data_IF_040426517332
#
_entry.id   IF_040426517332
#
_cell.length_a   1.000
_cell.length_b   1.000
_cell.length_c   1.000
_cell.angle_alpha   90.00
_cell.angle_beta   90.00
_cell.angle_gamma   90.00
#
_symmetry.space_group_name_H-M   'P 1'
#
loop_
_entity.id
_entity.type
_entity.pdbx_description
1 polymer ?
#
# COMPACT_ATOMS: atom_id res chain seq x y z
N UNK A 1 11.81 12.41 -10.75
CA UNK A 1 12.60 11.94 -9.81
C UNK A 1 12.61 12.57 -8.66
N UNK A 2 11.39 12.30 -7.60
CA UNK A 2 11.19 13.04 -6.81
C UNK A 2 12.02 12.64 -4.85
N UNK A 3 12.71 14.03 -4.94
CA UNK A 3 13.52 13.73 -3.96
C UNK A 3 13.03 13.41 -2.67
N UNK A 4 13.47 12.12 -2.23
CA UNK A 4 12.87 11.34 -0.78
C UNK A 4 13.58 12.59 0.38
N UNK A 5 12.68 13.41 0.56
CA UNK A 5 13.24 14.06 1.81
C UNK A 5 12.22 13.71 3.55
N UNK A 6 12.87 12.47 3.64
CA UNK A 6 12.79 11.43 4.88
C UNK A 6 13.20 12.21 6.57
N UNK A 7 14.09 12.89 6.66
CA UNK A 7 14.75 13.34 7.33
C UNK A 7 14.60 14.92 7.72
N UNK A 8 13.13 15.23 6.95
CA UNK A 8 13.08 17.11 7.02
C UNK A 8 11.70 17.11 7.97
N UNK A 9 11.03 16.66 9.24
CA UNK A 9 10.21 17.12 10.51
C UNK A 9 8.67 17.27 10.17
N UNK A 10 8.43 17.47 9.24
CA UNK A 10 6.49 16.58 8.81
C UNK A 10 6.58 15.83 8.32
N UNK A 11 7.48 15.20 7.35
CA UNK A 11 7.55 13.84 6.65
C UNK A 11 8.01 12.50 7.49
N UNK A 12 8.70 12.59 8.66
CA UNK A 12 9.24 11.51 9.50
C UNK A 12 7.95 11.37 10.31
N UNK A 13 7.41 11.91 10.79
CA UNK A 13 6.34 11.66 11.56
C UNK A 13 5.05 10.78 10.64
N UNK A 14 4.86 11.40 9.48
CA UNK A 14 4.02 10.90 8.73
C UNK A 14 4.23 9.23 8.00
N UNK A 15 5.97 9.14 7.97
CA UNK A 15 6.34 7.97 7.69
C UNK A 15 6.69 7.33 9.07
N UNK A 16 6.31 7.56 10.06
CA UNK A 16 5.75 6.93 10.78
C UNK A 16 4.82 5.88 11.37
N UNK A 17 4.02 6.93 11.26
CA UNK A 17 2.54 6.49 11.15
C UNK A 17 2.20 5.35 9.73
N UNK A 18 2.96 5.81 8.59
CA UNK A 18 2.78 4.53 7.53
C UNK A 18 3.44 3.39 7.99
N UNK A 19 4.27 3.24 8.78
CA UNK A 19 5.24 2.40 9.53
C UNK A 19 4.36 1.64 10.28
N UNK A 20 3.58 2.05 11.18
CA UNK A 20 2.66 1.85 12.05
C UNK A 20 1.38 0.73 11.26
N UNK A 21 0.80 1.64 10.23
CA UNK A 21 -0.21 1.24 9.58
C UNK A 21 -0.07 -0.19 8.85
N UNK A 22 1.55 0.12 8.31
CA UNK A 22 1.55 -1.21 7.38
C UNK A 22 1.93 -2.27 8.57
N UNK A 23 2.63 -2.01 9.30
CA UNK A 23 2.83 -3.13 10.59
C UNK A 23 1.43 -3.57 11.19
N UNK A 24 0.38 -3.02 11.50
CA UNK A 24 -0.92 -3.46 11.78
C UNK A 24 -1.41 -4.34 10.76
N UNK A 25 -0.98 -3.72 9.22
CA UNK A 25 -1.77 -5.02 8.04
C UNK A 25 -1.31 -5.97 8.07
N UNK A 26 0.27 -6.19 8.16
CA UNK A 26 1.36 -7.31 8.16
C UNK A 26 0.78 -8.08 9.50
N UNK A 27 0.32 -7.85 10.46
CA UNK A 27 -0.44 -8.69 11.71
C UNK A 27 -1.46 -9.57 11.07
N UNK A 28 -2.11 -9.41 9.79
CA UNK A 28 -3.45 -9.65 9.74
C UNK A 28 -2.75 -10.70 8.93
N UNK A 29 -2.25 -10.38 8.12
CA UNK A 29 -0.66 -11.85 7.34
C UNK A 29 -0.71 -12.81 8.02
N UNK A 30 0.02 -12.12 9.37
CA UNK A 30 0.57 -13.10 10.31
C UNK A 30 -0.35 -14.21 10.47
N UNK A 31 -1.23 -13.54 11.41
CA UNK A 31 -2.52 -14.56 12.08
C UNK A 31 -2.66 -15.02 10.99
N UNK A 32 -3.03 -15.08 9.60
CA UNK A 32 -3.39 -15.77 8.03
C UNK A 32 -2.58 -17.46 8.30
N UNK A 33 -1.30 -16.84 8.17
CA UNK A 33 0.04 -17.91 8.07
C UNK A 33 -0.53 -18.83 9.24
N UNK A 34 -0.38 -18.11 10.33
CA UNK A 34 -0.22 -19.12 11.80
C UNK A 34 -1.91 -19.85 12.02
N UNK A 35 -2.61 -19.62 12.07
CA UNK A 35 -3.95 -19.99 11.75
C UNK A 35 -4.49 -20.47 10.76
N UNK A 36 -4.46 -19.71 9.42
CA UNK A 36 -5.17 -20.31 8.07
C UNK A 36 -4.22 -21.23 7.74
N UNK A 37 -2.70 -21.12 7.83
CA UNK A 37 -1.91 -21.79 7.28
C UNK A 37 -1.30 -23.14 7.68
N UNK A 38 -1.51 -23.33 9.24
CA UNK A 38 -1.07 -23.92 10.60
C UNK A 38 0.71 -23.76 10.07
N UNK A 39 0.86 -22.45 9.60
CA UNK A 39 2.85 -22.68 10.05
C UNK A 39 3.26 -22.16 11.19
N UNK A 40 4.19 -22.90 12.06
CA UNK A 40 4.64 -22.81 12.80
C UNK A 40 5.89 -22.14 13.00
N UNK A 41 6.75 -22.08 12.08
CA UNK A 41 8.27 -21.73 12.19
C UNK A 41 8.28 -20.24 12.21
N UNK A 42 8.75 -19.93 13.89
CA UNK A 42 8.78 -18.34 14.35
C UNK A 42 9.99 -17.61 13.56
N UNK A 43 10.96 -17.72 13.05
CA UNK A 43 11.46 -17.13 11.78
C UNK A 43 10.69 -16.81 10.79
N UNK A 44 9.80 -17.72 10.34
CA UNK A 44 9.34 -17.44 9.27
C UNK A 44 8.06 -16.02 9.48
N UNK A 45 7.36 -16.76 10.94
CA UNK A 45 6.34 -15.57 11.02
C UNK A 45 6.35 -14.27 11.80
N UNK A 46 7.71 -13.83 11.97
CA UNK A 46 8.10 -13.21 12.52
C UNK A 46 9.48 -12.19 11.57
N UNK A 47 10.70 -12.65 11.15
CA UNK A 47 11.57 -11.95 10.24
C UNK A 47 11.50 -11.80 8.86
N UNK A 48 10.32 -11.88 8.32
CA UNK A 48 9.89 -12.01 6.74
C UNK A 48 8.71 -10.87 6.48
N UNK A 49 8.15 -10.85 7.77
CA UNK A 49 7.22 -10.06 7.57
C UNK A 49 7.59 -8.43 7.97
N UNK A 50 8.99 -8.65 9.20
CA UNK A 50 9.39 -7.29 9.30
C UNK A 50 9.89 -6.33 7.93
N UNK A 51 10.48 -7.33 7.14
CA UNK A 51 11.14 -7.06 5.98
C UNK A 51 10.31 -6.93 4.57
N UNK A 52 8.92 -7.18 5.01
CA UNK A 52 7.56 -6.95 3.86
C UNK A 52 7.35 -5.23 4.66
N UNK A 53 7.16 -4.94 5.96
CA UNK A 53 6.79 -3.94 6.65
C UNK A 53 7.16 -3.03 6.15
N UNK A 54 8.69 -3.00 5.88
CA UNK A 54 9.87 -2.16 5.76
C UNK A 54 9.49 -1.81 4.36
N UNK A 55 9.42 -2.22 2.90
CA UNK A 55 9.22 -2.47 1.59
C UNK A 55 7.95 -1.97 1.23
N UNK A 56 6.54 -2.43 1.96
CA UNK A 56 5.22 -1.60 2.01
C UNK A 56 5.37 -0.18 2.77
N UNK A 57 5.70 -0.06 3.48
CA UNK A 57 5.76 1.49 4.58
C UNK A 57 6.56 2.44 3.14
N UNK A 58 7.90 1.64 2.47
CA UNK A 58 8.27 2.26 1.84
C UNK A 58 7.73 2.89 0.53
N UNK A 59 6.74 2.18 0.34
CA UNK A 59 5.88 1.77 -1.69
C UNK A 59 5.02 2.81 -1.40
N UNK A 60 4.22 2.48 0.74
CA UNK A 60 3.42 4.15 0.34
C UNK A 60 4.01 5.16 0.70
N UNK A 61 5.12 5.37 0.89
CA UNK A 61 5.79 6.82 0.85
C UNK A 61 6.34 7.19 -0.36
N UNK A 62 6.80 6.13 -1.10
CA UNK A 62 6.79 7.12 -2.84
C UNK A 62 5.37 7.65 -3.01
N UNK A 63 4.40 6.58 -2.78
CA UNK A 63 2.89 7.13 -3.61
C UNK A 63 2.32 8.55 -2.64
N UNK A 64 2.75 8.25 -1.50
CA UNK A 64 2.25 9.94 -1.00
C UNK A 64 3.03 10.70 -1.32
N UNK A 65 4.63 10.87 -1.72
CA UNK A 65 5.34 11.84 -2.63
C UNK A 65 4.45 12.39 -3.49
N UNK A 66 4.08 11.57 -4.43
CA UNK A 66 4.26 11.36 -5.62
C UNK A 66 2.65 12.14 -5.56
N UNK A 67 1.86 11.73 -4.72
CA UNK A 67 0.50 11.96 -5.00
C UNK A 67 0.51 13.72 -4.44
N UNK A 68 1.17 14.22 -3.61
CA UNK A 68 1.05 15.32 -3.13
C UNK A 68 1.90 16.66 -4.29
N UNK A 69 2.81 15.27 -4.99
CA UNK A 69 3.74 16.54 -6.21
C UNK A 69 2.36 16.56 -7.13
N UNK A 70 1.83 15.57 -7.52
CA UNK A 70 0.80 15.82 -8.86
C UNK A 70 -0.50 16.61 -8.46
N UNK A 71 -0.62 16.67 -6.56
CA UNK A 71 -1.67 17.91 -6.12
C UNK A 71 -1.10 18.81 -6.31
N UNK A 72 -0.37 19.31 -6.27
CA UNK A 72 0.59 20.55 -6.11
C UNK A 72 1.06 20.95 -8.04
N UNK A 73 1.38 20.32 -8.47
CA UNK A 73 1.16 20.26 -10.03
C UNK A 73 0.02 20.96 -10.52
N UNK A 74 -1.12 20.14 -10.32
CA UNK A 74 -2.70 20.03 -10.79
C UNK A 74 -2.81 21.51 -10.27
N UNK A 75 -3.09 21.80 -9.04
CA UNK A 75 -3.13 23.63 -8.38
C UNK A 75 -2.61 24.60 -9.05
N UNK A 76 -0.72 24.28 -9.34
CA UNK A 76 -0.33 25.41 -10.16
C UNK A 76 -1.03 25.34 -11.60
N UNK A 77 -1.68 24.08 -12.33
CA UNK A 77 -2.18 24.44 -13.91
C UNK A 77 -3.62 24.14 -13.95
N UNK A 78 -4.04 24.16 -12.54
CA UNK A 78 -5.71 24.98 -12.03
C UNK A 78 -5.81 26.18 -11.66
N UNK A 79 -4.74 26.82 -11.62
CA UNK A 79 -4.46 28.43 -11.40
C UNK A 79 -5.05 29.29 -12.99
N UNK A 80 -4.43 28.25 -13.66
CA UNK A 80 -4.89 28.76 -15.05
C UNK A 80 -6.41 28.42 -15.89
N UNK A 81 -7.27 27.67 -15.13
CA UNK A 81 -8.40 27.14 -15.67
C UNK A 81 -9.64 27.13 -14.49
N UNK A 82 -10.22 28.33 -15.10
CA UNK A 82 -11.41 29.05 -14.30
C UNK A 82 -12.23 28.06 -13.84
N UNK A 83 -12.71 28.61 -13.00
CA UNK A 83 -14.46 28.13 -12.61
C UNK A 83 -15.00 27.11 -12.83
N UNK A 84 -15.55 26.15 -13.02
CA UNK A 84 -16.92 25.35 -13.73
C UNK A 84 -17.57 24.28 -11.70
N UNK A 85 -18.51 25.03 -11.11
CA UNK A 85 -19.56 24.83 -10.27
C UNK A 85 -19.88 23.13 -11.28
N UNK A 86 -19.86 22.64 -10.38
CA UNK A 86 -21.29 20.99 -10.30
C UNK A 86 -21.27 20.46 -8.85
N UNK A 87 -22.51 20.78 -8.23
CA UNK A 87 -22.68 20.55 -7.17
C UNK A 87 -23.90 19.33 -7.53
N UNK A 88 -23.31 18.25 -7.50
CA UNK A 88 -24.37 16.63 -7.75
C UNK A 88 -24.33 16.02 -6.90
N UNK A 89 -25.20 16.27 -6.13
CA UNK A 89 -26.04 15.20 -5.05
C UNK A 89 -26.28 13.86 -6.02
N UNK A 90 -25.59 12.99 -5.01
CA UNK A 90 -26.18 11.48 -5.89
C UNK A 90 -25.53 10.72 -4.18
N UNK A 91 -27.38 10.49 -3.44
CA UNK A 91 -27.43 10.07 -2.55
C UNK A 91 -26.84 8.22 -3.19
N UNK A 92 -25.62 7.91 -2.56
CA UNK A 92 -25.43 6.39 -3.21
C UNK A 92 -24.87 5.61 -1.85
N UNK A 93 -26.19 5.04 -1.87
CA UNK A 93 -25.17 3.35 -0.39
C UNK A 93 -24.10 3.51 0.45
N UNK A 94 -24.22 4.05 1.70
CA UNK A 94 -23.28 4.17 2.79
C UNK A 94 -22.07 3.04 2.60
N UNK A 95 -21.43 2.09 1.84
CA UNK A 95 -20.35 1.81 1.36
C UNK A 95 -19.83 2.10 0.42
N UNK A 96 -20.34 2.98 -0.52
CA UNK A 96 -19.74 3.54 -1.82
C UNK A 96 -19.61 4.87 -1.18
N UNK A 97 -19.79 5.88 -0.14
CA UNK A 97 -19.49 7.04 -0.04
C UNK A 97 -18.55 6.81 1.00
N UNK A 98 -18.22 6.24 2.07
CA UNK A 98 -16.93 5.51 2.52
C UNK A 98 -15.69 4.94 2.28
N UNK A 99 -15.84 4.46 0.43
CA UNK A 99 -14.79 4.12 -0.08
C UNK A 99 -14.16 5.49 -0.92
N UNK A 100 -15.33 6.37 -1.42
CA UNK A 100 -15.09 7.81 -1.57
C UNK A 100 -14.37 8.77 -0.92
N UNK A 101 -14.83 8.61 0.58
CA UNK A 101 -14.25 9.37 1.20
C UNK A 101 -12.86 8.99 1.39
N UNK A 102 -12.31 7.64 1.60
CA UNK A 102 -11.28 7.58 1.70
C UNK A 102 -10.24 7.42 0.27
N UNK A 103 -10.64 7.32 -1.06
CA UNK A 103 -9.86 7.68 -2.48
C UNK A 103 -9.73 9.44 -2.41
N UNK A 104 -10.79 10.33 -1.35
CA UNK A 104 -10.44 11.48 -1.66
C UNK A 104 -9.30 12.02 -0.61
N UNK A 105 -9.01 11.58 0.26
CA UNK A 105 -7.88 11.89 1.55
C UNK A 105 -6.74 11.47 0.87
N UNK A 106 -5.74 12.94 0.25
CA UNK A 106 -4.52 12.30 -0.10
C UNK A 106 -3.21 11.52 0.61
N UNK A 107 -3.95 11.30 2.03
CA UNK A 107 -2.99 11.00 2.87
C UNK A 107 -3.55 9.35 3.33
N UNK A 108 -4.86 8.61 3.21
CA UNK A 108 -5.29 7.87 3.46
C UNK A 108 -5.24 6.68 1.57
N UNK A 109 -5.28 7.67 0.41
CA UNK A 109 -5.21 6.87 -0.90
C UNK A 109 -3.93 6.01 -0.83
N UNK A 110 -2.67 6.25 -0.95
CA UNK A 110 -1.38 5.80 -1.16
C UNK A 110 -1.50 4.54 -0.21
N UNK A 111 -1.78 4.61 1.13
CA UNK A 111 -2.20 3.86 2.25
C UNK A 111 -2.63 2.46 1.56
N UNK A 112 -4.02 2.97 1.22
CA UNK A 112 -5.08 2.00 1.01
C UNK A 112 -4.94 1.39 -0.51
N UNK A 113 -4.17 2.03 -1.21
CA UNK A 113 -4.08 1.27 -3.11
C UNK A 113 -2.76 0.67 -2.83
N UNK A 114 -1.50 0.52 -1.64
CA UNK A 114 -0.46 -0.15 -1.30
C UNK A 114 -1.23 -1.44 -0.69
N UNK A 115 -2.25 -1.80 0.15
CA UNK A 115 -2.81 -2.73 0.88
C UNK A 115 -3.58 -3.35 -0.53
N UNK A 116 -4.38 -3.00 -1.58
CA UNK A 116 -5.30 -3.65 -2.56
C UNK A 116 -3.91 -4.33 -3.33
N UNK A 117 -2.89 -3.36 -3.87
CA UNK A 117 -2.14 -3.81 -4.65
C UNK A 117 -1.50 -5.04 -3.99
N UNK A 118 -1.12 -4.84 -3.07
CA UNK A 118 0.28 -5.65 -2.08
C UNK A 118 -1.11 -7.55 -1.86
N UNK A 119 -2.73 -7.01 -1.26
CA UNK A 119 -2.86 -8.17 -1.52
C UNK A 119 -3.97 -8.89 -2.96
N UNK A 120 -4.05 -8.26 -4.10
CA UNK A 120 -3.96 -9.07 -5.68
C UNK A 120 -2.85 -9.63 -5.49
N UNK A 121 -1.64 -8.86 -5.42
CA UNK A 121 -0.44 -9.45 -5.49
C UNK A 121 -0.17 -10.86 -4.96
N UNK A 122 -0.53 -10.97 -3.65
CA UNK A 122 -0.27 -12.14 -2.77
C UNK A 122 -1.28 -12.99 -2.98
N UNK A 123 -2.35 -12.89 -3.38
CA UNK A 123 -3.50 -13.81 -3.72
C UNK A 123 -3.21 -14.54 -5.00
N UNK A 124 -2.97 -13.71 -6.28
CA UNK A 124 -2.36 -14.21 -7.50
C UNK A 124 -0.58 -15.10 -7.34
N UNK A 125 0.24 -14.18 -6.67
CA UNK A 125 1.19 -15.41 -6.67
C UNK A 125 1.23 -16.80 -5.51
N UNK A 126 0.46 -16.76 -4.50
CA UNK A 126 -0.45 -17.67 -3.94
C UNK A 126 -0.79 -18.73 -4.67
N UNK A 127 -1.82 -18.37 -5.59
CA UNK A 127 -2.85 -18.92 -5.83
C UNK A 127 -1.60 -20.15 -7.26
N UNK A 128 -0.58 -18.81 -7.88
CA UNK A 128 0.32 -19.82 -8.70
C UNK A 128 1.19 -20.40 -8.57
N UNK A 129 1.71 -19.94 -7.45
CA UNK A 129 3.20 -20.93 -6.67
C UNK A 129 2.24 -22.35 -5.88
N UNK A 130 1.20 -22.29 -5.68
CA UNK A 130 0.41 -23.06 -4.92
C UNK A 130 0.41 -24.49 -5.87
N UNK A 131 0.31 -24.61 -7.18
CA UNK A 131 0.76 -25.26 -8.01
C UNK A 131 2.21 -25.88 -8.39
N UNK A 132 3.03 -25.11 -7.57
CA UNK A 132 4.50 -25.50 -7.87
C UNK A 132 5.37 -26.14 -6.70
N UNK A 133 4.85 -25.72 -5.65
CA UNK A 133 5.36 -26.07 -4.48
C UNK A 133 4.72 -26.53 -2.99
N UNK A 134 4.99 -27.51 -2.72
CA UNK A 134 3.89 -28.31 -1.97
C UNK A 134 4.02 -27.80 -0.70
N UNK A 135 5.08 -27.40 0.15
CA UNK A 135 5.54 -26.59 1.48
C UNK A 135 4.46 -25.30 1.65
N UNK A 136 3.57 -25.51 2.50
CA UNK A 136 2.95 -24.64 2.75
C UNK A 136 3.88 -23.02 3.40
N UNK A 137 4.73 -23.32 4.40
CA UNK A 137 5.78 -22.14 4.91
C UNK A 137 6.39 -21.44 3.69
N UNK A 138 7.32 -22.44 2.75
CA UNK A 138 8.04 -21.60 1.81
C UNK A 138 7.19 -21.16 0.66
N UNK A 139 6.06 -21.66 0.45
CA UNK A 139 5.01 -20.47 -0.93
C UNK A 139 4.46 -19.60 0.36
N UNK A 140 3.58 -19.35 1.33
CA UNK A 140 3.56 -18.30 2.16
C UNK A 140 4.88 -17.39 1.93
N UNK A 141 5.77 -17.62 2.41
CA UNK A 141 7.11 -16.87 2.11
C UNK A 141 7.36 -16.26 0.71
N UNK A 142 7.39 -16.96 -0.35
CA UNK A 142 7.27 -16.76 -1.85
C UNK A 142 6.05 -15.44 -2.18
N UNK A 143 4.70 -15.97 -1.96
CA UNK A 143 4.00 -14.95 -2.19
C UNK A 143 4.07 -13.62 -1.33
N UNK A 144 4.22 -13.69 -0.35
CA UNK A 144 4.50 -12.66 0.94
C UNK A 144 5.27 -11.48 0.14
N UNK A 145 6.87 -12.42 -0.34
CA UNK A 145 7.89 -11.24 -0.79
C UNK A 145 7.33 -10.93 -2.26
N UNK A 146 6.69 -11.59 -3.04
CA UNK A 146 6.03 -11.50 -4.54
C UNK A 146 5.50 -10.03 -4.81
N UNK A 147 4.43 -9.92 -3.43
CA UNK A 147 3.84 -9.55 -3.21
C UNK A 147 4.44 -7.82 -2.78
N UNK A 148 5.32 -8.10 -1.81
CA UNK A 148 5.95 -6.83 -1.64
C UNK A 148 6.62 -6.26 -2.78
N UNK A 149 7.31 -6.80 -3.57
CA UNK A 149 7.88 -6.38 -4.69
C UNK A 149 7.35 -5.77 -5.68
N UNK A 150 6.00 -6.42 -6.00
CA UNK A 150 4.99 -5.80 -6.44
C UNK A 150 4.26 -4.53 -5.89
N UNK A 151 4.10 -4.40 -4.87
CA UNK A 151 3.86 -3.42 -4.23
C UNK A 151 5.15 -2.10 -4.15
N UNK A 152 6.28 -2.46 -4.59
CA UNK A 152 7.45 -1.31 -4.56
C UNK A 152 7.20 -1.06 -6.28
N UNK A 153 7.17 -2.22 -7.43
CA UNK A 153 7.45 -1.49 -8.34
C UNK A 153 6.02 -0.96 -9.06
N UNK A 154 4.71 -1.36 -8.07
CA UNK A 154 3.94 -0.21 -8.62
C UNK A 154 3.89 1.01 -8.26
N UNK A 155 4.13 1.13 -7.00
CA UNK A 155 4.89 2.39 -6.54
C UNK A 155 5.69 3.02 -7.27
N UNK A 156 7.08 2.70 -7.93
CA UNK A 156 8.05 3.30 -8.34
C UNK A 156 7.29 3.89 -9.81
N UNK A 157 6.58 2.97 -10.57
CA UNK A 157 6.26 2.88 -11.66
C UNK A 157 4.88 4.03 -11.59
N UNK A 158 4.05 4.44 -10.57
CA UNK A 158 3.65 5.55 -9.79
C UNK A 158 4.34 7.08 -10.07
N UNK A 159 5.06 6.92 -9.80
CA UNK A 159 6.52 7.84 -9.49
C UNK A 159 6.88 8.56 -10.86
N UNK A 160 6.93 7.71 -11.97
CA UNK A 160 7.53 7.66 -12.99
C UNK A 160 6.73 8.48 -14.09
N UNK A 161 5.60 8.15 -13.19
CA UNK A 161 3.81 8.75 -14.62
C UNK A 161 3.38 10.40 -13.83
#
# INVERSE_FOLDING_TARGET
>A
MVKLNWFRGKSFGLALIYFGVMGLYQLIFMLLAQYGLQIGSRPIIILIPLGVIFATAYSVIILFETNITKIHNLQKKHYKSKKKKTRKKMAKTAFISTISLLWKNPYIRPVFLTMVVFGITFGISYGVCSILVDEKSTLFVLADNIAAFGALLFATYFDKT
#
